data_IF_398718584602
#
_entry.id   IF_398718584602
#
_cell.length_a   1.000
_cell.length_b   1.000
_cell.length_c   1.000
_cell.angle_alpha   90.00
_cell.angle_beta   90.00
_cell.angle_gamma   90.00
#
_symmetry.space_group_name_H-M   'P 1'
#
loop_
_entity.id
_entity.type
_entity.pdbx_description
1 polymer ?
#
# COMPACT_ATOMS: atom_id res chain seq x y z
N UNK A 1 -0.89 5.09 21.46
CA UNK A 1 -1.43 3.57 21.54
C UNK A 1 -2.16 3.32 20.63
N UNK A 2 -2.33 3.38 19.85
CA UNK A 2 -3.88 2.87 18.19
C UNK A 2 -4.42 1.64 19.23
N UNK A 3 -5.47 1.45 18.94
CA UNK A 3 -6.66 0.17 19.39
C UNK A 3 -7.79 0.07 18.36
N UNK A 4 -7.82 -1.14 18.23
CA UNK A 4 -9.10 -1.34 17.30
C UNK A 4 -10.13 -1.88 18.07
N UNK A 5 -11.15 -1.44 18.82
CA UNK A 5 -12.54 -1.90 19.15
C UNK A 5 -13.23 -2.81 18.56
N UNK A 6 -13.14 -3.74 18.49
CA UNK A 6 -14.28 -4.88 17.39
C UNK A 6 -15.86 -5.16 18.25
N UNK A 7 -16.87 -4.86 18.04
CA UNK A 7 -17.88 -5.31 18.01
C UNK A 7 -18.47 -6.92 17.87
N UNK A 8 -18.50 -7.94 18.02
CA UNK A 8 -19.23 -9.07 17.39
C UNK A 8 -20.63 -9.00 16.68
N UNK A 9 -20.82 -10.08 16.32
CA UNK A 9 -22.59 -10.01 16.00
C UNK A 9 -23.52 -10.03 14.91
N UNK A 10 -22.35 -9.21 13.89
CA UNK A 10 -22.92 -9.18 12.45
C UNK A 10 -22.26 -9.79 11.51
N UNK A 11 -22.86 -10.30 10.91
CA UNK A 11 -22.02 -11.32 9.34
C UNK A 11 -22.17 -9.80 8.38
N UNK A 12 -20.75 -10.26 7.89
CA UNK A 12 -20.03 -9.10 6.76
C UNK A 12 -20.89 -9.64 5.39
N UNK A 13 -21.10 -8.60 4.75
CA UNK A 13 -22.05 -8.83 3.34
C UNK A 13 -21.92 -7.26 2.55
N UNK A 14 -21.34 -7.83 1.39
CA UNK A 14 -21.22 -6.54 0.41
C UNK A 14 -19.42 -6.68 -0.46
N UNK A 15 -19.05 -5.75 -0.73
CA UNK A 15 -17.83 -6.15 -1.66
C UNK A 15 -17.00 -4.88 -1.25
N UNK A 16 -15.52 -5.33 -1.06
CA UNK A 16 -14.62 -4.37 -1.45
C UNK A 16 -13.73 -4.15 -1.99
N UNK A 17 -12.81 -2.88 -2.30
CA UNK A 17 -11.45 -2.79 -3.19
C UNK A 17 -10.30 -2.62 -2.85
N UNK A 18 -9.72 -3.97 -3.04
CA UNK A 18 -7.91 -4.24 -2.44
C UNK A 18 -7.57 -3.49 -3.47
N UNK A 19 -6.47 -3.09 -2.74
CA UNK A 19 -5.20 -2.09 -2.82
C UNK A 19 -3.88 -3.23 -3.60
N UNK A 20 -3.13 -2.69 -4.83
CA UNK A 20 -2.31 -3.67 -4.91
C UNK A 20 -1.57 -4.14 -3.51
N UNK A 21 -0.65 -5.42 -4.22
CA UNK A 21 0.34 -6.02 -3.20
C UNK A 21 1.52 -5.13 -3.03
N UNK A 22 1.49 -4.99 -1.41
CA UNK A 22 3.07 -4.18 -0.64
C UNK A 22 4.42 -4.85 -1.41
N UNK A 23 4.57 -6.03 -1.35
CA UNK A 23 6.14 -6.53 -1.71
C UNK A 23 6.12 -6.31 -3.95
N UNK A 24 4.92 -5.89 -4.13
CA UNK A 24 5.45 -5.57 -5.64
C UNK A 24 5.32 -4.53 -5.78
N UNK A 25 5.11 -3.44 -5.08
CA UNK A 25 4.95 -1.98 -4.71
C UNK A 25 6.32 -1.82 -3.95
N UNK A 26 6.90 -1.91 -3.37
CA UNK A 26 8.30 -1.98 -3.02
C UNK A 26 9.20 -2.00 -3.96
N UNK A 27 9.12 -2.91 -4.37
CA UNK A 27 10.02 -3.43 -5.92
C UNK A 27 10.15 -2.80 -7.30
N UNK A 28 8.52 -2.04 -7.39
CA UNK A 28 8.99 -1.12 -8.04
C UNK A 28 9.01 0.32 -7.61
N UNK A 29 9.05 0.77 -6.16
CA UNK A 29 9.62 1.48 -5.91
C UNK A 29 11.09 1.68 -6.23
N UNK A 30 11.36 0.91 -6.06
CA UNK A 30 13.31 1.06 -5.86
C UNK A 30 13.78 0.76 -7.39
N UNK A 31 13.11 -0.18 -8.38
CA UNK A 31 13.30 -0.02 -10.02
C UNK A 31 12.68 1.00 -10.67
N UNK A 32 11.97 1.84 -9.77
CA UNK A 32 11.98 3.43 -10.86
C UNK A 32 12.92 4.36 -10.67
N UNK A 33 14.26 4.35 -9.99
CA UNK A 33 15.81 4.67 -9.74
C UNK A 33 16.13 4.24 -11.09
N UNK A 34 15.69 3.10 -11.45
CA UNK A 34 17.06 2.47 -12.87
C UNK A 34 16.44 3.36 -14.03
N UNK A 35 14.75 4.24 -14.48
CA UNK A 35 14.75 4.17 -15.30
C UNK A 35 15.07 6.37 -15.45
N UNK A 36 15.17 6.63 -16.50
CA UNK A 36 15.28 7.53 -16.94
C UNK A 36 13.81 8.60 -16.78
N UNK A 37 13.48 9.58 -16.20
CA UNK A 37 12.94 10.79 -16.11
C UNK A 37 11.64 10.16 -14.98
N UNK A 38 10.40 10.14 -15.26
CA UNK A 38 9.38 10.07 -14.25
C UNK A 38 8.80 8.67 -14.63
N UNK A 39 8.67 7.98 -13.60
CA UNK A 39 7.74 6.74 -13.30
C UNK A 39 7.02 7.11 -12.58
N UNK A 40 5.75 6.35 -13.02
CA UNK A 40 4.51 6.74 -12.05
C UNK A 40 3.78 5.36 -11.64
N UNK A 41 3.96 5.03 -10.92
CA UNK A 41 3.44 3.45 -9.92
C UNK A 41 1.90 4.19 -9.89
N UNK A 42 0.79 3.21 -10.13
CA UNK A 42 -0.48 2.97 -9.55
C UNK A 42 -0.73 2.01 -9.08
N UNK A 43 -2.11 1.92 -7.98
CA UNK A 43 -2.94 1.17 -7.27
C UNK A 43 -1.69 0.58 -5.69
N UNK A 44 -0.55 1.61 -5.80
CA UNK A 44 0.10 1.30 -4.26
C UNK A 44 -0.76 1.62 -2.91
N UNK A 45 -0.63 0.51 -2.38
CA UNK A 45 -1.23 0.17 -1.21
C UNK A 45 -0.87 1.59 -0.25
N UNK A 46 -1.69 2.11 0.91
CA UNK A 46 -1.50 3.23 1.38
C UNK A 46 -1.15 2.67 3.25
N UNK A 47 0.55 1.94 2.99
CA UNK A 47 0.77 1.57 4.40
C UNK A 47 1.98 2.41 5.03
N UNK A 48 2.37 1.78 5.94
CA UNK A 48 3.69 2.43 6.70
C UNK A 48 5.08 2.08 5.53
N UNK A 49 5.01 0.84 5.12
CA UNK A 49 6.31 0.33 4.70
C UNK A 49 6.12 1.43 3.40
N UNK A 50 5.33 1.59 2.46
CA UNK A 50 5.29 2.20 1.10
C UNK A 50 5.90 3.74 0.96
N UNK A 51 5.05 4.47 2.63
CA UNK A 51 5.61 5.65 2.80
C UNK A 51 6.54 5.80 2.94
N UNK A 52 7.82 4.85 4.17
CA UNK A 52 8.42 5.16 4.72
C UNK A 52 10.01 4.60 3.08
N UNK A 53 9.12 3.74 2.49
CA UNK A 53 9.74 3.63 1.27
C UNK A 53 10.54 4.80 -0.09
N UNK A 54 8.95 6.16 0.13
CA UNK A 54 8.73 6.83 -0.44
C UNK A 54 9.59 7.91 0.53
N UNK A 55 9.73 8.14 1.68
CA UNK A 55 10.55 9.18 1.90
C UNK A 55 12.11 8.66 2.04
N UNK A 56 12.48 7.53 1.96
CA UNK A 56 13.80 6.96 1.77
C UNK A 56 14.50 7.32 0.40
N UNK A 57 13.87 7.06 -0.45
CA UNK A 57 14.17 7.47 -2.41
C UNK A 57 14.46 8.91 -2.43
#
# INVERSE_FOLDING_TARGET
MDRLLVVGGAPLSGSVRISGAKNSALKLQAAALLAEGRSVIRNVPRIQDCATMAEVL
#
